data_IF_473750767008
#
_entry.id   IF_473750767008
#
_cell.length_a   1.000
_cell.length_b   1.000
_cell.length_c   1.000
_cell.angle_alpha   90.00
_cell.angle_beta   90.00
_cell.angle_gamma   90.00
#
_symmetry.space_group_name_H-M   'P 1'
#
loop_
_entity.id
_entity.type
_entity.pdbx_description
1 polymer ?
#
# COMPACT_ATOMS: atom_id res chain seq x y z
N UNK A 1 15.28 4.24 -1.69
CA UNK A 1 15.11 2.75 -1.24
C UNK A 1 13.61 2.81 -1.42
N UNK A 2 13.17 1.85 -1.74
CA UNK A 2 11.40 2.02 -1.44
C UNK A 2 11.37 0.47 -0.41
N UNK A 3 10.26 0.45 0.23
CA UNK A 3 10.50 -0.26 1.44
C UNK A 3 8.69 -1.24 0.88
N UNK A 4 8.91 -2.18 0.99
CA UNK A 4 7.18 -2.79 1.39
C UNK A 4 7.07 -3.89 2.58
N UNK A 5 5.49 -3.81 2.26
CA UNK A 5 5.33 -4.77 3.29
C UNK A 5 5.29 -6.49 3.16
N UNK A 6 5.48 -6.84 3.80
CA UNK A 6 5.62 -8.75 3.83
C UNK A 6 4.69 -9.13 4.48
N UNK A 7 3.51 -9.96 3.71
CA UNK A 7 2.38 -10.72 4.39
C UNK A 7 1.80 -9.15 5.90
N UNK A 8 1.54 -8.29 5.29
CA UNK A 8 0.80 -7.10 5.45
C UNK A 8 1.89 -6.91 7.15
N UNK A 9 2.61 -7.14 6.87
CA UNK A 9 4.01 -6.86 8.13
C UNK A 9 5.20 -5.94 8.01
N UNK A 10 5.64 -4.82 8.34
CA UNK A 10 6.84 -4.10 7.92
C UNK A 10 7.90 -4.78 8.66
N UNK A 11 8.62 -4.99 7.43
CA UNK A 11 10.33 -5.49 7.84
C UNK A 11 10.71 -5.01 9.18
N UNK A 12 11.27 -5.80 9.95
CA UNK A 12 11.84 -5.93 11.10
C UNK A 12 13.14 -5.09 11.34
N UNK A 13 13.78 -4.88 10.48
CA UNK A 13 15.04 -4.04 10.41
C UNK A 13 15.10 -2.85 10.12
N UNK A 14 13.41 -2.12 10.42
CA UNK A 14 13.00 -0.89 9.92
C UNK A 14 13.11 0.00 11.10
N UNK A 15 13.47 1.30 11.33
CA UNK A 15 13.20 1.99 12.37
C UNK A 15 11.43 2.06 12.34
N UNK A 16 11.22 2.83 13.51
CA UNK A 16 9.96 2.73 14.01
C UNK A 16 9.13 4.28 13.06
N UNK A 17 9.71 5.43 12.69
CA UNK A 17 9.40 6.16 11.75
C UNK A 17 9.15 5.72 10.69
N UNK A 18 9.89 4.93 9.92
CA UNK A 18 10.01 4.03 8.76
C UNK A 18 8.65 2.82 8.84
N UNK A 19 8.91 2.38 9.37
CA UNK A 19 7.38 1.52 9.96
C UNK A 19 6.63 2.60 10.16
N UNK A 20 6.66 3.29 10.66
CA UNK A 20 5.20 4.13 10.77
C UNK A 20 4.99 5.25 9.29
N UNK A 21 5.47 5.39 8.73
CA UNK A 21 5.44 5.71 7.14
C UNK A 21 5.04 4.79 6.58
N UNK A 22 5.31 3.71 6.39
CA UNK A 22 5.07 2.64 5.71
C UNK A 22 3.74 2.03 5.99
N UNK A 23 3.20 2.09 7.43
CA UNK A 23 1.99 1.83 7.28
C UNK A 23 0.80 2.65 7.16
N UNK A 24 1.61 4.00 7.35
CA UNK A 24 0.41 4.81 7.33
C UNK A 24 0.55 5.21 5.66
N UNK A 25 1.46 4.96 4.81
CA UNK A 25 1.20 4.81 3.19
C UNK A 25 0.56 3.19 2.37
N UNK A 26 0.79 2.35 3.45
CA UNK A 26 -0.34 0.86 3.14
C UNK A 26 -1.68 1.14 3.30
N UNK A 27 -2.18 2.29 4.56
CA UNK A 27 -3.14 2.63 4.74
C UNK A 27 -4.19 2.92 3.85
N UNK A 28 -3.74 3.30 2.66
CA UNK A 28 -3.95 4.53 1.50
C UNK A 28 -4.47 3.23 0.45
N UNK A 29 -4.21 2.34 0.65
CA UNK A 29 -4.50 0.98 -0.53
C UNK A 29 -5.13 -0.40 0.35
N UNK A 30 -5.92 -1.26 -1.07
CA UNK A 30 -6.76 -2.02 -0.61
C UNK A 30 -6.49 -3.27 -1.48
N UNK A 31 -6.12 -4.65 -1.21
CA UNK A 31 -6.22 -5.67 -2.04
C UNK A 31 -7.55 -6.37 -1.75
N UNK A 32 -8.26 -6.36 -3.26
CA UNK A 32 -9.34 -7.41 -3.47
C UNK A 32 -9.44 -8.33 -4.51
N UNK A 33 -9.52 -9.44 -4.14
CA UNK A 33 -8.86 -10.76 -5.04
C UNK A 33 -7.94 -10.50 -5.72
N UNK A 34 -6.99 -10.35 -5.28
CA UNK A 34 -5.40 -10.18 -5.98
C UNK A 34 -5.32 -8.70 -6.64
N UNK A 35 -6.57 -7.93 -6.87
CA UNK A 35 -6.43 -6.37 -7.51
C UNK A 35 -6.15 -5.35 -6.61
N UNK A 36 -5.51 -4.41 -6.54
CA UNK A 36 -4.63 -3.52 -5.78
C UNK A 36 -5.58 -1.85 -5.99
N UNK A 37 -6.17 -1.55 -5.12
CA UNK A 37 -7.16 -0.39 -5.36
C UNK A 37 -6.34 0.22 -4.26
N UNK A 38 -6.74 2.00 -4.63
CA UNK A 38 -6.02 3.08 -4.22
C UNK A 38 -7.77 3.83 -3.27
N UNK A 39 -7.42 4.05 -2.00
CA UNK A 39 -8.73 4.77 -1.32
C UNK A 39 -8.67 6.43 -1.44
N UNK A 40 -9.75 6.66 -2.42
CA UNK A 40 -9.69 8.04 -2.20
C UNK A 40 -10.49 8.89 -0.85
N UNK A 41 -10.49 10.05 -0.67
CA UNK A 41 -11.09 10.80 0.48
C UNK A 41 -12.94 10.33 0.55
N UNK A 42 -13.62 10.42 -0.28
CA UNK A 42 -14.59 9.81 -0.89
C UNK A 42 -14.89 8.82 -0.47
N UNK A 43 -13.96 7.49 -0.46
CA UNK A 43 -14.25 5.83 0.09
C UNK A 43 -14.32 5.63 -0.94
N UNK A 44 -14.33 6.05 -2.59
CA UNK A 44 -14.30 5.28 -3.53
C UNK A 44 -12.60 4.48 -3.88
N UNK A 45 -12.62 3.01 -4.21
CA UNK A 45 -11.64 1.98 -4.72
C UNK A 45 -11.35 2.62 -5.93
N UNK A 46 -10.07 2.85 -6.10
CA UNK A 46 -9.78 3.57 -7.64
C UNK A 46 -8.40 2.29 -7.75
N UNK A 47 -8.92 1.27 -9.13
CA UNK A 47 -8.21 0.39 -9.10
C UNK A 47 -6.68 0.44 -9.54
N UNK A 48 -5.86 0.13 -9.20
CA UNK A 48 -4.51 0.87 -9.65
C UNK A 48 -4.35 0.09 -10.52
N UNK A 49 -3.91 0.47 -12.30
CA UNK A 49 -4.14 -0.46 -13.29
C UNK A 49 -2.52 -0.38 -13.52
N UNK A 50 -1.90 -1.66 -14.51
CA UNK A 50 -0.43 -1.41 -14.76
C UNK A 50 -0.02 -0.64 -15.36
N UNK A 51 1.88 0.20 -15.69
CA UNK A 51 1.32 0.64 -17.13
C UNK A 51 1.58 0.59 -18.56
N UNK A 52 1.17 -1.42 -18.28
CA UNK A 52 0.83 -1.48 -19.76
C UNK A 52 -1.10 -1.34 -19.98
N UNK A 53 -1.87 -0.82 -18.85
CA UNK A 53 -2.99 -1.16 -19.08
C UNK A 53 -3.52 0.17 -19.15
N UNK A 54 -2.48 1.37 -19.37
CA UNK A 54 -2.52 3.01 -19.15
C UNK A 54 -2.47 3.46 -20.67
#
# INVERSE_FOLDING_TARGET
>A
MKYYLHHGSSPTYLDSRKRRALRLQSAKYQLIDGILFRKNYDGVLLRCMEKQDA
#
